data_IF_143897047052
#
_entry.id   IF_143897047052
#
_cell.length_a   1.000
_cell.length_b   1.000
_cell.length_c   1.000
_cell.angle_alpha   90.00
_cell.angle_beta   90.00
_cell.angle_gamma   90.00
#
_symmetry.space_group_name_H-M   'P 1'
#
loop_
_entity.id
_entity.type
_entity.pdbx_description
1 polymer ?
#
# COMPACT_ATOMS: atom_id res chain seq x y z
N UNK A 1 -2.29 36.77 -14.00
CA UNK A 1 -3.74 36.22 -14.74
C UNK A 1 -3.49 34.95 -15.85
N UNK A 2 -2.95 33.84 -14.92
CA UNK A 2 -2.42 32.93 -15.51
C UNK A 2 -3.60 31.64 -16.66
N UNK A 3 -3.06 31.64 -17.36
CA UNK A 3 -3.47 30.81 -18.85
C UNK A 3 -4.74 29.66 -18.19
N UNK A 4 -5.16 28.56 -19.10
CA UNK A 4 -5.97 27.52 -19.34
C UNK A 4 -4.94 26.54 -19.02
N UNK A 5 -3.77 26.68 -19.01
CA UNK A 5 -2.86 25.62 -19.29
C UNK A 5 -1.86 25.52 -18.03
N UNK A 6 -2.01 26.66 -17.02
CA UNK A 6 -1.38 26.55 -15.26
C UNK A 6 -1.39 25.31 -14.67
N UNK A 7 -0.74 24.37 -14.98
CA UNK A 7 -0.21 23.34 -14.02
C UNK A 7 -0.87 23.17 -12.52
N UNK A 8 -0.48 24.73 -11.82
CA UNK A 8 -0.83 25.32 -10.59
C UNK A 8 -2.49 25.41 -10.26
N UNK A 9 -3.20 25.11 -11.09
CA UNK A 9 -4.88 24.46 -10.72
C UNK A 9 -5.15 23.30 -10.45
N UNK A 10 -4.54 22.37 -10.77
CA UNK A 10 -4.91 21.37 -10.34
C UNK A 10 -4.72 20.88 -8.92
N UNK A 11 -3.87 21.93 -7.84
CA UNK A 11 -3.87 21.97 -6.39
C UNK A 11 -5.07 22.46 -5.44
N UNK A 12 -5.59 22.87 -6.58
CA UNK A 12 -6.74 24.18 -6.48
C UNK A 12 -8.21 22.61 -6.15
N UNK A 13 -7.89 22.06 -6.84
CA UNK A 13 -9.29 21.29 -7.44
C UNK A 13 -9.20 20.16 -6.88
N UNK A 14 -8.04 19.70 -5.63
CA UNK A 14 -7.77 18.44 -5.15
C UNK A 14 -7.67 18.85 -3.65
N UNK A 15 -8.29 20.04 -3.17
CA UNK A 15 -8.85 20.11 -1.75
C UNK A 15 -9.56 18.54 -1.20
N UNK A 16 -9.60 17.73 -1.79
CA UNK A 16 -10.34 16.38 -1.08
C UNK A 16 -9.46 16.21 0.01
N UNK A 17 -9.68 16.71 1.08
CA UNK A 17 -9.17 17.03 3.07
C UNK A 17 -8.40 15.28 2.73
N UNK A 18 -7.17 15.77 2.82
CA UNK A 18 -6.25 14.49 4.00
C UNK A 18 -6.96 15.17 4.72
N UNK A 19 -7.63 13.62 5.47
CA UNK A 19 -8.07 13.68 6.42
C UNK A 19 -6.99 12.84 7.51
N UNK A 20 -6.32 12.78 8.41
CA UNK A 20 -5.35 12.06 8.70
C UNK A 20 -5.82 10.78 9.18
N UNK A 21 -5.17 9.87 8.99
CA UNK A 21 -5.47 8.18 8.97
C UNK A 21 -6.47 7.71 10.03
N UNK A 22 -6.80 8.96 11.11
CA UNK A 22 -7.63 8.19 12.31
C UNK A 22 -8.77 7.68 12.47
N UNK A 23 -8.72 7.09 11.15
CA UNK A 23 -10.17 6.16 11.57
C UNK A 23 -10.01 5.09 12.95
N UNK A 24 -10.27 5.62 13.93
CA UNK A 24 -10.01 4.89 15.05
C UNK A 24 -11.03 3.02 15.02
N UNK A 25 -11.90 3.24 14.02
CA UNK A 25 -12.58 1.98 14.07
C UNK A 25 -12.21 1.34 12.37
N UNK A 26 -12.17 0.10 12.48
CA UNK A 26 -11.62 -0.75 11.37
C UNK A 26 -12.72 -0.30 10.29
N UNK A 27 -14.02 -0.71 10.63
CA UNK A 27 -14.98 -0.91 9.31
C UNK A 27 -15.23 1.02 8.81
N UNK A 28 -14.91 1.89 9.09
CA UNK A 28 -14.68 3.00 8.53
C UNK A 28 -13.31 3.02 7.88
N UNK A 29 -12.49 2.15 7.76
CA UNK A 29 -11.15 2.97 7.29
C UNK A 29 -11.47 1.56 6.14
N UNK A 30 -11.73 0.43 6.16
CA UNK A 30 -12.88 -0.53 5.07
C UNK A 30 -13.32 0.20 3.61
N UNK A 31 -14.44 0.62 4.18
CA UNK A 31 -15.47 1.82 3.53
C UNK A 31 -14.41 2.88 2.62
N UNK A 32 -13.55 3.26 3.20
CA UNK A 32 -12.56 4.56 2.61
C UNK A 32 -11.67 3.84 1.67
N UNK A 33 -10.99 2.52 1.94
CA UNK A 33 -9.93 1.89 0.99
C UNK A 33 -11.10 1.70 -0.21
N UNK A 34 -12.04 1.15 -0.01
CA UNK A 34 -13.01 0.65 -0.86
C UNK A 34 -13.14 1.73 -2.22
N UNK A 35 -13.88 3.05 -1.49
CA UNK A 35 -13.79 4.17 -2.55
C UNK A 35 -12.40 4.70 -3.30
N UNK A 36 -11.62 4.41 -2.30
CA UNK A 36 -10.11 5.18 -3.62
C UNK A 36 -9.89 3.35 -4.59
N UNK A 37 -9.92 2.27 -3.98
CA UNK A 37 -9.77 1.46 -5.51
C UNK A 37 -10.79 1.60 -6.29
N UNK A 38 -12.07 1.97 -6.04
CA UNK A 38 -12.80 2.20 -6.74
C UNK A 38 -12.17 3.21 -8.15
N UNK A 39 -11.72 4.41 -7.62
CA UNK A 39 -11.39 5.57 -8.11
C UNK A 39 -10.06 5.43 -9.07
N UNK A 40 -9.04 4.31 -8.19
CA UNK A 40 -8.00 4.09 -8.87
C UNK A 40 -8.16 3.47 -10.63
N UNK A 41 -9.78 2.09 -10.51
CA UNK A 41 -10.04 1.98 -11.44
C UNK A 41 -10.66 2.13 -12.60
N UNK A 42 -11.38 3.21 -11.75
CA UNK A 42 -12.59 4.41 -12.97
C UNK A 42 -11.47 5.19 -13.67
N UNK A 43 -10.32 5.69 -13.16
CA UNK A 43 -9.58 6.42 -14.13
C UNK A 43 -8.19 5.68 -14.24
N UNK A 44 -8.07 4.37 -14.13
CA UNK A 44 -6.69 3.46 -15.02
C UNK A 44 -5.84 3.68 -14.32
N UNK A 45 -5.36 4.11 -12.89
CA UNK A 45 -3.76 4.92 -12.79
C UNK A 45 -3.18 3.10 -12.13
N UNK A 46 -3.83 2.93 -12.01
CA UNK A 46 -2.68 1.12 -11.90
C UNK A 46 -4.14 -0.26 -11.92
N UNK A 47 -3.23 -1.25 -12.47
CA UNK A 47 -3.87 -2.16 -12.88
C UNK A 47 -3.23 -3.30 -12.07
N UNK A 48 -3.65 -4.31 -11.11
CA UNK A 48 -3.09 -5.23 -10.37
C UNK A 48 -3.13 -5.85 -11.33
N UNK A 49 -1.62 -7.11 -11.68
CA UNK A 49 -1.26 -7.87 -12.37
C UNK A 49 -1.49 -9.46 -11.55
N UNK A 50 -0.91 -9.65 -10.41
CA UNK A 50 -0.60 -10.58 -10.10
C UNK A 50 -0.93 -10.51 -8.73
N UNK A 51 -0.75 -11.66 -7.35
CA UNK A 51 -0.94 -11.92 -6.12
C UNK A 51 0.19 -12.94 -6.40
N UNK A 52 1.54 -12.80 -5.69
CA UNK A 52 2.02 -14.36 -5.57
C UNK A 52 2.98 -14.66 -3.99
N UNK A 53 2.89 -15.61 -3.84
CA UNK A 53 3.25 -16.51 -2.19
C UNK A 53 4.75 -16.04 -2.79
N UNK A 54 5.39 -15.76 -1.23
CA UNK A 54 7.16 -15.80 -1.18
C UNK A 54 6.91 -16.42 -0.02
N UNK A 55 8.23 -17.93 -0.82
CA UNK A 55 8.66 -18.97 -0.66
C UNK A 55 9.95 -18.26 -0.52
N UNK A 56 10.48 -19.39 0.61
CA UNK A 56 11.79 -18.58 1.23
C UNK A 56 12.38 -20.65 1.72
N UNK A 57 13.93 -20.74 0.65
CA UNK A 57 14.81 -21.91 0.71
C UNK A 57 15.99 -21.37 1.95
N UNK A 58 16.03 -22.35 2.25
CA UNK A 58 16.79 -22.02 3.91
C UNK A 58 17.41 -23.86 4.18
N UNK A 59 18.74 -23.59 5.21
CA UNK A 59 19.23 -25.01 5.62
C UNK A 59 18.18 -25.45 6.69
N UNK A 60 18.27 -26.89 6.97
CA UNK A 60 17.16 -27.79 8.32
C UNK A 60 18.19 -27.31 9.28
N UNK A 61 19.44 -26.57 9.55
CA UNK A 61 20.40 -26.58 10.67
C UNK A 61 19.62 -25.15 10.87
N UNK A 62 18.87 -23.97 10.15
CA UNK A 62 18.89 -22.68 10.62
C UNK A 62 17.43 -22.84 10.48
N UNK A 63 17.36 -22.46 12.40
CA UNK A 63 15.89 -21.53 12.98
C UNK A 63 15.60 -20.43 11.88
N UNK A 64 14.90 -20.48 11.28
CA UNK A 64 13.87 -19.40 10.25
C UNK A 64 12.86 -19.12 10.53
N UNK A 65 12.50 -18.13 10.81
CA UNK A 65 11.07 -17.45 10.25
C UNK A 65 10.26 -16.83 8.98
N UNK A 66 9.75 -17.36 8.50
CA UNK A 66 8.98 -16.72 7.06
C UNK A 66 8.31 -15.35 7.85
N UNK A 67 8.26 -14.06 7.55
CA UNK A 67 7.00 -12.75 7.84
C UNK A 67 6.54 -12.55 6.26
N UNK A 68 5.11 -12.38 6.24
CA UNK A 68 4.26 -11.71 5.15
C UNK A 68 4.91 -10.34 4.75
N UNK A 69 5.79 -9.73 5.43
CA UNK A 69 6.18 -8.17 4.42
C UNK A 69 7.41 -8.61 4.08
N UNK A 70 8.04 -9.49 3.76
CA UNK A 70 8.85 -9.81 2.68
C UNK A 70 10.45 -9.33 3.04
N UNK A 71 10.79 -9.19 4.41
CA UNK A 71 11.73 -8.85 4.92
C UNK A 71 11.89 -9.58 5.59
N UNK A 72 13.42 -10.66 5.52
CA UNK A 72 13.85 -11.59 6.20
C UNK A 72 14.83 -10.84 7.58
N UNK A 73 14.28 -11.38 8.64
CA UNK A 73 14.41 -11.16 9.87
C UNK A 73 16.02 -11.77 10.48
N UNK A 74 16.91 -11.33 9.59
CA UNK A 74 18.15 -12.28 10.52
C UNK A 74 18.58 -12.50 11.64
N UNK A 75 18.28 -11.66 12.18
CA UNK A 75 18.86 -11.25 13.79
C UNK A 75 17.93 -11.55 14.54
N UNK A 76 16.88 -12.61 14.25
CA UNK A 76 16.13 -13.39 14.88
C UNK A 76 16.34 -15.08 14.66
N UNK A 77 16.92 -15.28 13.64
CA UNK A 77 18.06 -15.91 13.46
C UNK A 77 18.63 -17.04 14.17
N UNK A 78 19.19 -18.36 14.02
CA UNK A 78 19.73 -18.87 14.98
C UNK A 78 19.84 -20.16 14.05
N UNK A 79 21.64 -21.28 14.74
CA UNK A 79 22.05 -22.28 14.28
C UNK A 79 21.36 -22.94 15.16
N UNK A 80 20.74 -24.78 15.05
CA UNK A 80 20.67 -25.30 15.90
C UNK A 80 22.12 -26.09 16.38
#
# INVERSE_FOLDING_TARGET
KGGADDIGQGMARSRRSWTPRTARRPWRAQANYAKALDLIARQAYAAPLFTYSTSYAYTSQLNFQAYPDEVPRFYDASWK
#
